data_IF_976999508998
#
_entry.id   IF_976999508998
#
_cell.length_a   1.000
_cell.length_b   1.000
_cell.length_c   1.000
_cell.angle_alpha   90.00
_cell.angle_beta   90.00
_cell.angle_gamma   90.00
#
_symmetry.space_group_name_H-M   'P 1'
#
loop_
_entity.id
_entity.type
_entity.pdbx_description
1 polymer ?
#
# COMPACT_ATOMS: atom_id res chain seq x y z
N UNK A 1 5.41 20.53 -2.77
CA UNK A 1 4.81 19.33 -2.59
C UNK A 1 3.29 18.77 -2.69
N UNK A 2 3.34 17.96 -3.68
CA UNK A 2 1.90 17.52 -3.51
C UNK A 2 1.19 16.71 -2.47
N UNK A 3 0.01 16.96 -2.38
CA UNK A 3 -0.40 15.94 -1.37
C UNK A 3 -0.92 14.78 -1.51
N UNK A 4 -0.44 14.07 -0.58
CA UNK A 4 -0.30 12.42 -0.63
C UNK A 4 -1.76 11.91 0.15
N UNK A 5 -2.56 11.61 -0.66
CA UNK A 5 -4.32 10.98 0.17
C UNK A 5 -4.07 10.03 1.22
N UNK A 6 -4.44 9.76 2.26
CA UNK A 6 -4.14 8.59 3.15
C UNK A 6 -5.09 7.96 3.50
N UNK A 7 -5.78 7.00 2.98
CA UNK A 7 -6.61 5.91 3.29
C UNK A 7 -6.69 4.54 4.25
N UNK A 8 -6.70 5.12 5.31
CA UNK A 8 -6.54 4.01 6.65
C UNK A 8 -7.85 2.96 6.46
N UNK A 9 -7.54 1.55 6.75
CA UNK A 9 -8.04 0.20 6.95
C UNK A 9 -8.93 0.56 7.94
N UNK A 10 -10.24 -0.09 7.65
CA UNK A 10 -10.93 -0.34 8.71
C UNK A 10 -10.76 -1.74 9.36
N UNK A 11 -9.62 -2.47 8.70
CA UNK A 11 -9.69 -3.92 9.27
C UNK A 11 -8.18 -4.40 9.47
N UNK A 12 -7.28 -3.87 10.75
CA UNK A 12 -6.27 -4.04 10.86
C UNK A 12 -5.78 -5.04 11.11
N UNK A 13 -4.49 -5.83 10.32
CA UNK A 13 -4.15 -7.38 10.16
C UNK A 13 -3.43 -7.27 11.83
N UNK A 14 -3.44 -8.73 12.60
CA UNK A 14 -2.12 -8.58 13.70
C UNK A 14 -1.17 -8.96 12.86
N UNK A 15 -0.12 -7.83 13.69
CA UNK A 15 1.16 -8.14 13.62
C UNK A 15 1.76 -9.31 14.21
N UNK A 16 2.49 -9.90 13.18
CA UNK A 16 2.99 -10.93 13.78
C UNK A 16 3.97 -10.88 15.16
N UNK A 17 3.42 -11.90 15.89
CA UNK A 17 4.66 -11.78 17.68
C UNK A 17 5.89 -12.25 17.63
N UNK A 18 5.87 -12.84 16.35
CA UNK A 18 6.95 -14.50 16.48
C UNK A 18 7.76 -13.68 15.59
N UNK A 19 8.95 -13.14 15.85
CA UNK A 19 10.04 -12.76 14.99
C UNK A 19 11.23 -13.87 13.99
N UNK A 20 10.93 -14.90 14.92
CA UNK A 20 11.55 -16.03 14.33
C UNK A 20 11.00 -16.73 13.44
N UNK A 21 9.33 -16.31 12.99
CA UNK A 21 8.67 -17.15 12.13
C UNK A 21 8.46 -16.19 11.00
N UNK A 22 9.09 -14.73 10.86
CA UNK A 22 8.98 -14.11 9.97
C UNK A 22 9.45 -14.88 8.58
N UNK A 23 9.09 -15.14 7.04
CA UNK A 23 9.10 -14.82 6.10
C UNK A 23 9.51 -14.18 5.17
N UNK A 24 10.26 -14.29 4.24
CA UNK A 24 10.28 -13.36 3.20
C UNK A 24 9.43 -13.59 1.83
N UNK A 25 8.55 -11.95 2.38
CA UNK A 25 7.55 -12.29 0.69
C UNK A 25 6.17 -12.91 0.81
N UNK A 26 6.05 -13.34 1.88
CA UNK A 26 4.46 -13.79 2.43
C UNK A 26 3.73 -13.17 3.69
N UNK A 27 4.47 -11.83 4.15
CA UNK A 27 3.46 -11.28 5.12
C UNK A 27 3.52 -9.63 4.73
N UNK A 28 2.38 -9.46 4.22
CA UNK A 28 2.58 -7.73 3.87
C UNK A 28 1.83 -6.83 5.21
N UNK A 29 2.02 -5.51 5.08
CA UNK A 29 1.37 -4.65 5.86
C UNK A 29 0.11 -4.47 5.73
N UNK A 30 -0.65 -3.20 6.45
CA UNK A 30 -2.45 -3.31 5.70
C UNK A 30 -2.62 -1.89 5.06
N UNK A 31 -1.18 -1.57 4.63
CA UNK A 31 -1.06 -0.47 3.99
C UNK A 31 -0.50 -0.77 2.08
N UNK A 32 -0.68 -0.26 1.21
CA UNK A 32 0.16 -0.27 -0.31
C UNK A 32 0.21 1.40 -0.41
N UNK A 33 1.24 1.71 -1.05
CA UNK A 33 1.72 3.00 -1.97
C UNK A 33 1.00 3.05 -3.29
N UNK A 34 0.61 3.69 -4.03
CA UNK A 34 -0.11 3.72 -5.64
C UNK A 34 0.28 5.10 -5.88
N UNK A 35 0.46 5.05 -7.59
CA UNK A 35 0.20 6.42 -8.04
C UNK A 35 -0.16 5.82 -9.67
N UNK A 36 -0.45 6.71 -10.00
CA UNK A 36 -1.07 6.32 -11.73
C UNK A 36 0.14 7.37 -12.57
N UNK A 37 0.45 6.91 -13.50
CA UNK A 37 1.12 7.10 -14.20
C UNK A 37 0.11 7.05 -15.99
N UNK A 38 0.13 7.98 -16.60
CA UNK A 38 -0.84 8.63 -18.19
C UNK A 38 0.49 9.31 -18.84
N UNK A 39 0.29 9.29 -20.12
CA UNK A 39 1.30 9.20 -20.99
C UNK A 39 0.58 10.99 -21.13
N UNK A 40 1.77 12.13 -21.22
CA UNK A 40 1.52 13.47 -21.34
C UNK A 40 1.00 14.12 -19.92
N UNK A 41 0.64 13.18 -19.15
CA UNK A 41 0.40 13.97 -17.17
C UNK A 41 1.70 13.30 -17.17
N UNK A 42 2.31 12.49 -17.37
CA UNK A 42 3.05 11.95 -16.45
C UNK A 42 2.80 11.46 -14.88
N UNK A 43 3.40 11.40 -13.84
CA UNK A 43 3.32 10.53 -12.87
C UNK A 43 1.86 11.63 -11.84
N UNK A 44 0.68 11.07 -11.51
CA UNK A 44 -0.35 12.02 -10.60
C UNK A 44 -1.08 10.97 -9.72
N UNK A 45 -1.63 11.89 -9.08
CA UNK A 45 -2.64 10.74 -8.15
C UNK A 45 -1.75 9.65 -6.86
N UNK A 46 -1.04 10.60 -5.75
CA UNK A 46 -0.46 9.74 -5.53
C UNK A 46 -1.36 9.62 -4.11
N UNK A 47 -1.21 8.46 -3.84
CA UNK A 47 -2.02 7.93 -2.74
C UNK A 47 -1.65 6.68 -1.58
N UNK A 48 -1.65 6.45 -0.77
CA UNK A 48 -1.95 5.51 0.47
C UNK A 48 -3.03 5.03 0.72
N UNK A 49 -2.92 3.76 0.29
CA UNK A 49 -4.11 2.84 0.26
C UNK A 49 -4.19 1.32 1.32
N UNK A 50 -5.28 1.14 1.54
CA UNK A 50 -5.78 -0.28 2.10
C UNK A 50 -4.85 -1.52 1.14
N UNK A 51 -3.91 -2.41 1.76
CA UNK A 51 -3.41 -3.37 0.63
C UNK A 51 -4.40 -4.23 0.66
N UNK A 52 -4.24 -4.68 -1.34
CA UNK A 52 -4.91 -5.48 -2.19
C UNK A 52 -4.77 -5.50 -3.31
N UNK A 53 -5.70 -6.49 -4.31
CA UNK A 53 -5.00 -6.63 -5.76
C UNK A 53 -5.01 -5.32 -6.58
N UNK A 54 -4.08 -5.84 -7.65
CA UNK A 54 -3.99 -4.57 -8.86
C UNK A 54 -5.39 -4.77 -9.42
N UNK A 55 -5.86 -3.82 -10.11
CA UNK A 55 -6.63 -3.76 -10.96
C UNK A 55 -5.73 -3.35 -12.26
N UNK A 56 -5.85 -3.96 -13.60
CA UNK A 56 -5.32 -3.67 -15.09
C UNK A 56 -6.10 -3.31 -15.88
#
# INVERSE_FOLDING_TARGET
MQEIRVELTKHPKQKPQDETKLGFGTIFTDHMFLMNYDAGQGWHDPRIVPYGPLEL
#
